data_IF_393692224296
#
_entry.id   IF_393692224296
#
_cell.length_a   1.000
_cell.length_b   1.000
_cell.length_c   1.000
_cell.angle_alpha   90.00
_cell.angle_beta   90.00
_cell.angle_gamma   90.00
#
_symmetry.space_group_name_H-M   'P 1'
#
loop_
_entity.id
_entity.type
_entity.pdbx_description
1 polymer ?
#
# COMPACT_ATOMS: atom_id res chain seq x y z
N UNK A 1 16.90 14.00 -42.72
CA UNK A 1 17.52 15.07 -40.96
C UNK A 1 16.12 15.52 -40.71
N UNK A 2 15.14 15.88 -40.27
CA UNK A 2 13.31 16.16 -40.71
C UNK A 2 13.38 16.09 -39.32
N UNK A 3 13.18 17.65 -38.15
CA UNK A 3 12.42 17.80 -37.54
C UNK A 3 10.88 18.01 -37.44
N UNK A 4 10.46 17.31 -37.41
CA UNK A 4 8.98 17.75 -37.87
C UNK A 4 8.33 18.40 -36.31
N UNK A 5 8.03 19.20 -35.59
CA UNK A 5 7.32 19.59 -34.54
C UNK A 5 6.42 20.36 -35.25
N UNK A 6 5.40 19.94 -35.04
CA UNK A 6 4.04 21.29 -35.28
C UNK A 6 3.84 21.83 -33.70
N UNK A 7 3.83 23.07 -33.87
CA UNK A 7 3.73 24.13 -32.85
C UNK A 7 1.98 25.03 -32.75
N UNK A 8 1.33 24.53 -32.03
CA UNK A 8 0.35 25.53 -31.89
C UNK A 8 -0.32 25.00 -30.81
N UNK A 9 0.08 26.03 -29.63
CA UNK A 9 -0.43 27.01 -29.13
C UNK A 9 -1.89 27.79 -29.67
N UNK A 10 -2.62 26.86 -28.26
CA UNK A 10 -3.44 27.89 -27.08
C UNK A 10 -4.80 28.72 -27.93
N UNK A 11 -5.68 28.32 -26.59
CA UNK A 11 -7.04 29.04 -26.21
C UNK A 11 -7.96 28.80 -26.93
N UNK A 12 -8.93 27.74 -26.53
CA UNK A 12 -9.86 27.61 -26.33
C UNK A 12 -10.43 28.26 -24.93
N UNK A 13 -11.03 29.04 -24.97
CA UNK A 13 -12.03 29.62 -23.66
C UNK A 13 -12.83 28.74 -22.45
N UNK A 14 -12.55 28.61 -21.51
CA UNK A 14 -13.83 27.97 -20.78
C UNK A 14 -14.66 28.79 -21.21
N UNK A 15 -16.25 28.36 -21.16
CA UNK A 15 -17.32 28.38 -20.89
C UNK A 15 -17.86 28.39 -19.81
N UNK A 16 -18.04 28.95 -18.97
CA UNK A 16 -18.81 29.01 -17.26
C UNK A 16 -20.14 28.95 -18.13
N UNK A 17 -20.91 27.55 -17.81
CA UNK A 17 -22.09 27.37 -17.33
C UNK A 17 -22.27 27.53 -15.85
N UNK A 18 -22.52 28.67 -15.20
CA UNK A 18 -23.84 28.52 -13.93
C UNK A 18 -24.77 27.67 -14.46
N UNK A 19 -25.00 26.76 -13.92
CA UNK A 19 -26.18 25.95 -13.68
C UNK A 19 -26.14 26.15 -12.00
N UNK A 20 -26.69 26.47 -11.61
CA UNK A 20 -27.48 26.63 -10.12
C UNK A 20 -28.53 25.20 -10.02
N UNK A 21 -28.35 24.31 -9.65
CA UNK A 21 -29.23 23.52 -8.98
C UNK A 21 -29.40 22.98 -7.25
N UNK A 22 -29.92 24.05 -6.42
CA UNK A 22 -30.59 23.53 -5.14
C UNK A 22 -30.06 22.41 -4.37
N UNK A 23 -29.66 22.84 -3.24
CA UNK A 23 -29.13 22.34 -2.13
C UNK A 23 -30.03 20.81 -1.44
N UNK A 24 -29.53 19.76 -1.89
CA UNK A 24 -29.84 18.39 -1.44
C UNK A 24 -28.75 17.74 -0.45
N UNK A 25 -28.58 18.50 0.64
CA UNK A 25 -27.50 17.65 1.82
C UNK A 25 -27.66 16.65 2.24
N UNK A 26 -27.74 15.74 1.41
CA UNK A 26 -27.66 14.19 1.79
C UNK A 26 -26.59 13.72 2.36
N UNK A 27 -26.28 14.01 3.95
CA UNK A 27 -25.30 13.18 4.86
C UNK A 27 -25.18 11.81 4.25
N UNK A 28 -24.90 11.29 3.39
CA UNK A 28 -24.18 10.00 2.94
C UNK A 28 -23.21 9.55 3.78
N UNK A 29 -23.37 8.82 4.31
CA UNK A 29 -22.47 8.12 5.06
C UNK A 29 -22.05 7.71 4.22
N UNK A 30 -20.84 7.24 4.13
CA UNK A 30 -19.60 6.73 3.18
C UNK A 30 -20.40 4.91 3.14
N UNK A 31 -21.21 4.54 1.82
CA UNK A 31 -21.60 3.39 1.67
C UNK A 31 -20.09 2.54 2.27
N UNK A 32 -20.09 1.52 3.38
CA UNK A 32 -18.62 0.84 3.07
C UNK A 32 -18.93 0.16 2.39
N UNK A 33 -17.28 0.18 1.43
CA UNK A 33 -17.14 0.00 -0.29
C UNK A 33 -17.01 -1.32 0.04
N UNK A 34 -17.73 -2.22 -0.83
CA UNK A 34 -17.27 -3.90 -0.67
C UNK A 34 -16.40 -4.04 -0.69
N UNK A 35 -15.09 -3.96 0.30
CA UNK A 35 -13.59 -4.40 -0.09
C UNK A 35 -13.41 -5.57 0.56
N UNK A 36 -12.32 -5.99 0.17
CA UNK A 36 -11.48 -7.61 0.70
C UNK A 36 -11.46 -7.27 2.15
N UNK A 37 -11.87 -8.64 2.78
CA UNK A 37 -11.93 -7.83 4.60
C UNK A 37 -10.73 -7.33 5.30
N UNK A 38 -10.67 -7.13 6.38
CA UNK A 38 -9.28 -6.17 6.94
C UNK A 38 -8.84 -7.62 7.55
N UNK A 39 -7.49 -8.08 6.88
CA UNK A 39 -6.06 -8.86 7.42
C UNK A 39 -5.88 -8.45 8.86
N UNK A 40 -6.41 -9.13 9.54
CA UNK A 40 -5.11 -8.79 11.20
C UNK A 40 -4.11 -9.80 10.93
N UNK A 41 -2.87 -9.40 10.77
CA UNK A 41 -1.79 -9.64 11.23
C UNK A 41 -1.12 -9.85 12.53
N UNK A 42 -0.88 -10.83 13.01
CA UNK A 42 0.00 -10.52 14.17
C UNK A 42 1.58 -10.33 14.07
N UNK A 43 1.68 -9.78 15.20
CA UNK A 43 3.51 -9.24 14.28
C UNK A 43 3.97 -9.70 15.66
N UNK A 44 5.17 -10.73 15.15
CA UNK A 44 5.80 -11.10 16.45
C UNK A 44 6.21 -9.52 17.01
N UNK A 45 7.07 -9.72 18.31
CA UNK A 45 7.06 -8.59 19.64
C UNK A 45 8.71 -8.65 19.47
N UNK A 46 9.89 -9.95 19.16
CA UNK A 46 10.91 -9.80 19.10
C UNK A 46 11.22 -9.79 17.71
N UNK A 47 12.62 -9.91 17.23
CA UNK A 47 12.68 -10.10 15.95
C UNK A 47 12.52 -11.15 15.26
N UNK A 48 11.84 -11.15 13.61
CA UNK A 48 11.51 -12.10 12.96
C UNK A 48 11.79 -12.19 11.37
N UNK A 49 11.77 -13.55 10.99
CA UNK A 49 12.40 -13.06 9.91
C UNK A 49 10.46 -13.45 8.86
N UNK A 50 10.73 -13.51 7.77
CA UNK A 50 9.47 -13.38 6.77
C UNK A 50 8.89 -15.10 7.41
N UNK A 51 9.59 -16.31 7.37
CA UNK A 51 8.90 -17.40 7.58
C UNK A 51 8.35 -17.39 8.76
N UNK A 52 9.42 -16.98 10.07
CA UNK A 52 8.65 -16.75 11.35
C UNK A 52 7.33 -16.40 11.29
N UNK A 53 6.71 -14.96 10.73
CA UNK A 53 5.27 -14.10 10.71
C UNK A 53 4.75 -15.02 10.09
N UNK A 54 4.76 -15.88 8.72
CA UNK A 54 4.25 -16.83 7.99
C UNK A 54 3.47 -18.29 9.11
N UNK A 55 4.31 -18.70 9.69
CA UNK A 55 4.10 -19.82 11.03
C UNK A 55 3.20 -19.12 11.79
N UNK A 56 3.68 -17.83 12.49
CA UNK A 56 2.76 -17.28 13.43
C UNK A 56 1.32 -17.00 12.61
N UNK A 57 1.56 -16.73 11.51
CA UNK A 57 0.16 -15.81 10.49
C UNK A 57 -0.43 -17.04 9.76
N UNK A 58 -0.73 -18.52 10.12
CA UNK A 58 -0.88 -19.83 9.03
C UNK A 58 -1.96 -19.52 8.30
N UNK A 59 -3.21 -19.05 9.23
CA UNK A 59 -4.43 -18.89 8.41
C UNK A 59 -4.29 -17.90 7.27
N UNK A 60 -3.28 -17.41 7.32
CA UNK A 60 -3.16 -15.97 6.11
C UNK A 60 -2.13 -16.02 4.41
N UNK A 61 -2.61 -16.03 4.47
CA UNK A 61 -2.04 -15.86 2.82
C UNK A 61 -0.32 -15.55 2.45
N UNK A 62 0.78 -15.96 2.18
CA UNK A 62 1.84 -15.46 2.36
C UNK A 62 2.00 -14.30 1.45
N UNK A 63 1.60 -14.12 0.00
CA UNK A 63 1.38 -13.00 -0.45
C UNK A 63 0.49 -11.43 0.14
N UNK A 64 -0.18 -11.84 1.28
CA UNK A 64 -0.97 -11.26 1.96
C UNK A 64 -0.26 -10.53 3.29
N UNK A 65 0.45 -11.31 3.76
CA UNK A 65 1.64 -11.14 4.20
C UNK A 65 2.83 -10.00 4.15
N UNK A 66 3.41 -10.34 2.72
CA UNK A 66 3.88 -9.83 2.30
C UNK A 66 3.67 -8.25 1.67
N UNK A 67 2.75 -7.95 1.33
CA UNK A 67 1.85 -6.92 1.06
C UNK A 67 1.63 -6.10 2.41
N UNK A 68 1.37 -6.81 3.54
CA UNK A 68 0.86 -6.35 4.82
C UNK A 68 2.18 -5.58 5.52
N UNK A 69 3.33 -6.47 5.14
CA UNK A 69 4.89 -5.98 5.70
C UNK A 69 5.17 -4.94 5.18
N UNK A 70 5.09 -5.04 4.00
CA UNK A 70 5.93 -3.80 2.95
C UNK A 70 4.98 -2.62 3.16
N UNK A 71 3.83 -2.64 3.18
CA UNK A 71 2.97 -1.58 3.81
C UNK A 71 3.84 -0.84 5.46
N UNK A 72 3.53 -1.91 6.38
CA UNK A 72 4.24 -1.45 7.67
C UNK A 72 5.66 -0.60 7.79
N UNK A 73 6.45 -1.44 6.88
CA UNK A 73 8.26 -1.09 6.49
C UNK A 73 8.09 0.34 5.90
N UNK A 74 7.07 0.64 5.52
CA UNK A 74 6.90 2.45 4.09
C UNK A 74 6.06 2.78 5.46
N UNK A 75 5.21 2.97 5.97
CA UNK A 75 4.10 3.59 7.25
C UNK A 75 5.65 3.78 8.13
N UNK A 76 6.74 3.01 8.71
CA UNK A 76 7.39 3.40 9.67
C UNK A 76 7.68 1.87 10.93
N UNK A 77 6.29 1.57 10.76
CA UNK A 77 5.78 0.77 11.69
C UNK A 77 7.05 -1.26 12.19
N UNK A 78 7.42 -0.89 11.06
CA UNK A 78 8.44 -2.04 10.81
C UNK A 78 10.05 -1.32 10.38
N UNK A 79 11.07 -2.17 10.74
CA UNK A 79 12.52 -1.93 10.28
C UNK A 79 13.13 -3.51 10.26
N UNK A 80 13.67 -3.02 8.90
CA UNK A 80 15.10 -4.25 8.72
C UNK A 80 15.81 -3.93 9.96
N UNK A 81 16.54 -4.88 10.44
CA UNK A 81 17.38 -5.22 11.43
C UNK A 81 18.59 -6.23 11.18
N UNK A 82 18.56 -6.85 10.19
CA UNK A 82 19.51 -7.61 9.31
C UNK A 82 19.16 -8.83 8.62
N UNK A 83 20.18 -9.13 8.24
CA UNK A 83 19.81 -10.70 7.52
C UNK A 83 20.40 -11.68 7.87
N UNK A 84 20.01 -12.68 8.30
CA UNK A 84 20.30 -14.20 8.42
C UNK A 84 20.66 -14.94 7.55
N UNK A 85 22.16 -15.25 7.78
CA UNK A 85 22.98 -15.96 6.86
C UNK A 85 22.32 -17.64 6.79
N UNK A 86 21.74 -18.02 5.75
CA UNK A 86 21.35 -19.82 5.52
C UNK A 86 22.52 -20.64 5.13
N UNK A 87 22.41 -21.65 5.73
CA UNK A 87 23.60 -22.46 5.55
C UNK A 87 23.27 -22.68 3.80
N UNK A 88 21.89 -22.98 3.49
CA UNK A 88 21.40 -23.29 2.17
C UNK A 88 20.59 -21.99 1.88
N UNK A 89 20.90 -22.02 0.59
CA UNK A 89 19.78 -21.06 -0.13
C UNK A 89 19.99 -20.04 0.18
N UNK A 90 18.73 -18.88 -0.28
CA UNK A 90 18.89 -17.46 -0.03
C UNK A 90 19.03 -17.10 1.50
N UNK A 91 19.78 -15.48 1.75
CA UNK A 91 19.80 -15.38 2.89
C UNK A 91 18.16 -14.80 3.28
N UNK A 92 18.23 -14.90 4.56
CA UNK A 92 16.81 -14.29 4.56
C UNK A 92 16.63 -12.79 6.14
N UNK A 93 15.96 -11.67 5.39
CA UNK A 93 15.81 -10.77 6.07
C UNK A 93 15.28 -11.09 7.49
N UNK A 94 15.63 -10.05 8.46
CA UNK A 94 14.95 -9.86 9.86
C UNK A 94 14.43 -8.32 9.95
N UNK A 95 13.61 -8.55 10.58
CA UNK A 95 12.55 -7.46 10.46
C UNK A 95 12.15 -7.41 12.62
N UNK A 96 12.12 -6.18 12.87
CA UNK A 96 11.62 -5.47 14.25
C UNK A 96 10.73 -5.03 14.32
N UNK A 97 9.57 -4.89 14.75
CA UNK A 97 8.65 -3.61 15.11
C UNK A 97 9.74 -2.37 15.88
N UNK A 98 8.65 -0.98 15.10
CA UNK A 98 9.40 0.10 15.47
C UNK A 98 7.90 0.74 16.97
N UNK A 99 7.96 0.06 17.87
CA UNK A 99 6.66 0.99 18.88
C UNK A 99 7.29 2.70 19.11
#
# INVERSE_FOLDING_TARGET
>A
MGTWYPKDMTDTMNTTTEVTENQNIMVGFPSKKRGRPKLNVSWPNSEFTFSNLTNVNDALSSSSLRKKMRAELVKGGLVKTGTLKTAFGRPQNIYRRVD
#
